data_IF_698966830682
#
_entry.id   IF_698966830682
#
_cell.length_a   1.000
_cell.length_b   1.000
_cell.length_c   1.000
_cell.angle_alpha   90.00
_cell.angle_beta   90.00
_cell.angle_gamma   90.00
#
_symmetry.space_group_name_H-M   'P 1'
#
loop_
_entity.id
_entity.type
_entity.pdbx_description
1 polymer ?
#
# COMPACT_ATOMS: atom_id res chain seq x y z
N UNK A 1 11.19 22.78 4.78
CA UNK A 1 9.64 22.61 5.16
C UNK A 1 9.57 23.52 5.39
N UNK A 2 9.44 24.04 6.76
CA UNK A 2 8.84 24.69 7.99
C UNK A 2 9.02 26.14 7.56
N UNK A 3 9.91 26.67 6.92
CA UNK A 3 10.35 27.83 6.51
C UNK A 3 9.51 28.13 5.16
N UNK A 4 9.21 27.12 4.27
CA UNK A 4 8.13 27.35 2.90
C UNK A 4 6.75 27.22 3.35
N UNK A 5 6.22 26.34 4.39
CA UNK A 5 4.56 26.30 4.59
C UNK A 5 4.28 27.70 5.60
N UNK A 6 5.62 28.76 6.20
CA UNK A 6 4.93 29.86 6.31
C UNK A 6 4.53 31.11 5.45
N UNK A 7 5.01 30.59 4.50
CA UNK A 7 5.12 31.17 3.21
C UNK A 7 3.79 30.78 1.86
N UNK A 8 3.40 29.33 1.42
CA UNK A 8 2.58 28.50 0.76
C UNK A 8 1.65 27.95 1.62
N UNK A 9 0.85 27.08 0.99
CA UNK A 9 0.11 25.82 1.75
C UNK A 9 1.35 24.58 1.52
N UNK A 10 1.05 23.38 2.78
CA UNK A 10 2.32 22.67 2.66
C UNK A 10 1.88 21.82 1.68
N UNK A 11 0.95 21.78 0.81
CA UNK A 11 1.03 20.71 -0.32
C UNK A 11 1.53 21.37 -1.19
N UNK A 12 1.20 22.74 -1.58
CA UNK A 12 2.45 23.50 -2.84
C UNK A 12 4.20 23.35 -2.29
N UNK A 13 4.11 23.67 -1.18
CA UNK A 13 5.42 23.14 -0.53
C UNK A 13 6.29 22.35 -0.95
N UNK A 14 5.44 21.21 -0.60
CA UNK A 14 5.65 19.72 -0.68
C UNK A 14 5.70 19.39 -2.31
N UNK A 15 4.82 19.66 -2.99
CA UNK A 15 4.51 19.75 -4.54
C UNK A 15 6.47 20.57 -5.35
N UNK A 16 6.48 21.53 -4.68
CA UNK A 16 7.33 22.70 -4.89
C UNK A 16 8.90 21.63 -4.65
N UNK A 17 9.07 21.05 -3.52
CA UNK A 17 10.17 20.13 -2.84
C UNK A 17 10.27 18.93 -4.38
N UNK A 18 9.34 18.22 -4.04
CA UNK A 18 8.99 17.06 -4.74
C UNK A 18 9.59 17.10 -6.59
N UNK A 19 9.32 18.21 -7.33
CA UNK A 19 9.51 19.01 -8.61
C UNK A 19 10.73 19.15 -8.78
N UNK A 20 11.42 19.49 -7.56
CA UNK A 20 12.73 20.31 -7.89
C UNK A 20 14.06 18.99 -7.64
N UNK A 21 13.16 17.94 -6.51
CA UNK A 21 13.76 16.99 -6.49
C UNK A 21 13.99 15.73 -7.98
N UNK A 22 12.75 16.07 -8.29
CA UNK A 22 12.62 15.58 -9.67
C UNK A 22 13.66 16.00 -10.35
N UNK A 23 13.23 17.29 -10.50
CA UNK A 23 14.60 17.94 -11.70
C UNK A 23 15.95 18.01 -11.68
N UNK A 24 16.04 17.72 -10.48
CA UNK A 24 17.99 17.59 -9.84
C UNK A 24 18.56 15.97 -10.79
N UNK A 25 17.44 15.37 -10.57
CA UNK A 25 17.92 13.66 -11.20
C UNK A 25 17.02 13.44 -12.58
N UNK A 26 16.72 14.24 -13.65
CA UNK A 26 16.45 14.25 -14.96
C UNK A 26 17.88 13.83 -15.58
N UNK A 27 17.79 13.05 -16.32
CA UNK A 27 18.87 11.95 -17.16
C UNK A 27 19.56 13.90 -18.31
N UNK A 28 20.73 13.75 -18.12
CA UNK A 28 20.96 15.12 -18.47
C UNK A 28 20.65 14.83 -20.94
N UNK A 29 20.79 13.43 -20.45
CA UNK A 29 20.42 13.03 -22.14
C UNK A 29 19.37 13.64 -23.00
N UNK A 30 17.71 13.54 -21.78
CA UNK A 30 16.61 14.61 -22.57
C UNK A 30 16.62 16.14 -22.39
N UNK A 31 17.95 16.40 -21.70
CA UNK A 31 17.96 18.13 -21.83
C UNK A 31 18.85 18.71 -22.95
N UNK A 32 19.44 17.61 -24.05
CA UNK A 32 19.86 18.67 -25.60
C UNK A 32 19.24 19.29 -26.28
N UNK A 33 17.96 19.53 -26.10
CA UNK A 33 16.79 19.80 -26.85
C UNK A 33 17.01 21.51 -26.52
N UNK A 34 17.25 22.48 -27.75
CA UNK A 34 17.71 23.75 -27.68
C UNK A 34 16.49 24.30 -26.79
N UNK A 35 16.44 25.28 -25.95
CA UNK A 35 15.62 25.94 -25.01
C UNK A 35 14.77 25.34 -24.30
N UNK A 36 15.11 24.02 -24.20
CA UNK A 36 14.43 23.03 -22.78
C UNK A 36 14.36 23.82 -21.95
N UNK A 37 13.90 24.40 -20.46
CA UNK A 37 14.47 25.01 -19.33
C UNK A 37 15.21 23.38 -18.23
N UNK A 38 16.38 23.42 -17.88
CA UNK A 38 16.75 22.05 -17.22
C UNK A 38 17.45 22.28 -16.38
N UNK A 39 17.57 21.35 -15.41
CA UNK A 39 18.01 21.88 -13.46
C UNK A 39 19.42 22.52 -13.64
N UNK A 40 20.25 22.61 -14.90
CA UNK A 40 21.44 23.40 -14.99
C UNK A 40 21.60 24.62 -15.47
N UNK A 41 20.21 24.93 -16.66
CA UNK A 41 19.83 26.04 -16.33
C UNK A 41 19.32 27.05 -15.36
N UNK A 42 18.32 26.21 -14.47
CA UNK A 42 17.93 26.77 -13.27
C UNK A 42 18.94 27.06 -12.47
N UNK A 43 19.42 26.06 -11.60
CA UNK A 43 20.78 26.26 -11.31
C UNK A 43 21.63 27.19 -11.64
N UNK A 44 21.84 27.79 -12.77
CA UNK A 44 22.91 29.41 -13.00
C UNK A 44 21.92 30.19 -12.70
N UNK A 45 20.86 30.41 -12.53
CA UNK A 45 19.82 31.20 -12.80
C UNK A 45 19.86 31.62 -11.35
N UNK A 46 20.22 30.72 -10.39
CA UNK A 46 20.66 30.77 -8.91
C UNK A 46 21.63 31.65 -8.70
N UNK A 47 22.92 31.83 -9.28
CA UNK A 47 24.03 32.83 -9.32
C UNK A 47 23.86 34.33 -8.96
N UNK A 48 22.31 35.07 -9.53
CA UNK A 48 22.67 35.94 -8.91
C UNK A 48 21.21 37.04 -7.91
N UNK A 49 22.16 36.82 -6.87
CA UNK A 49 21.01 37.59 -5.81
C UNK A 49 20.00 38.44 -5.93
N UNK A 50 20.24 38.69 -6.95
CA UNK A 50 18.75 40.27 -7.12
C UNK A 50 18.10 39.87 -8.26
N UNK A 51 18.11 38.59 -8.82
CA UNK A 51 17.40 38.14 -10.01
C UNK A 51 16.20 38.13 -9.49
N UNK A 52 14.84 38.37 -9.65
CA UNK A 52 13.55 38.25 -9.02
C UNK A 52 13.08 37.43 -10.12
N UNK A 53 13.55 36.79 -11.00
CA UNK A 53 12.80 36.09 -11.87
C UNK A 53 12.61 34.50 -11.20
N UNK A 54 13.63 33.64 -10.10
CA UNK A 54 13.83 32.78 -10.15
C UNK A 54 12.71 31.70 -9.88
N UNK A 55 11.54 32.51 -9.49
CA UNK A 55 10.04 31.83 -9.03
C UNK A 55 9.41 31.55 -10.06
N UNK A 56 9.93 32.88 -11.41
CA UNK A 56 9.27 32.05 -12.77
C UNK A 56 9.70 31.39 -13.55
N UNK A 57 10.99 31.39 -13.40
CA UNK A 57 12.21 29.93 -13.95
C UNK A 57 11.91 28.60 -13.27
N UNK A 58 11.51 28.50 -12.15
CA UNK A 58 11.50 27.38 -11.64
C UNK A 58 9.78 26.92 -12.16
N UNK A 59 8.55 27.82 -11.86
CA UNK A 59 7.21 27.69 -12.30
C UNK A 59 7.43 26.96 -13.88
N UNK A 60 7.74 27.41 -14.53
CA UNK A 60 8.51 27.26 -16.40
C UNK A 60 9.24 26.04 -16.53
N UNK A 61 10.09 25.78 -15.51
CA UNK A 61 10.88 24.35 -15.80
C UNK A 61 9.98 22.89 -15.08
N UNK A 62 9.00 23.49 -13.89
CA UNK A 62 8.10 22.35 -13.51
C UNK A 62 7.08 22.15 -14.70
N UNK A 63 6.45 23.35 -15.03
CA UNK A 63 5.20 23.10 -16.46
C UNK A 63 6.09 22.48 -17.48
N UNK A 64 7.31 22.13 -17.69
CA UNK A 64 7.66 21.48 -18.83
C UNK A 64 7.78 20.58 -18.58
N UNK A 65 8.52 20.14 -17.60
CA UNK A 65 8.91 18.66 -16.92
C UNK A 65 7.57 18.04 -16.60
N UNK A 66 6.43 18.30 -15.71
CA UNK A 66 5.37 18.28 -15.12
C UNK A 66 4.19 18.92 -15.64
N UNK A 67 4.12 18.61 -16.63
CA UNK A 67 2.14 19.19 -17.66
C UNK A 67 1.50 18.84 -16.95
N UNK A 68 0.62 19.54 -16.81
CA UNK A 68 -0.92 19.68 -16.42
C UNK A 68 -1.54 18.52 -17.03
N UNK A 69 -1.95 17.54 -16.51
CA UNK A 69 -3.06 16.72 -16.72
C UNK A 69 -4.67 16.92 -16.54
N UNK A 70 -5.17 16.78 -17.56
CA UNK A 70 -7.16 16.75 -17.34
C UNK A 70 -7.23 14.69 -16.56
N UNK A 71 -7.28 15.38 -14.96
CA UNK A 71 -7.86 14.12 -14.94
C UNK A 71 -9.20 14.26 -14.48
N UNK A 72 -10.18 13.10 -14.89
CA UNK A 72 -11.36 12.98 -15.10
C UNK A 72 -12.31 13.43 -14.40
N UNK A 73 -11.78 12.50 -12.92
CA UNK A 73 -12.42 12.69 -11.51
C UNK A 73 -12.34 13.73 -11.02
N UNK A 74 -11.68 14.47 -11.34
CA UNK A 74 -11.00 15.54 -10.28
C UNK A 74 -10.61 17.10 -11.27
N UNK A 75 -11.11 17.05 -12.80
CA UNK A 75 -10.40 18.46 -12.96
C UNK A 75 -9.10 18.25 -13.55
N UNK A 76 -8.92 19.76 -14.17
CA UNK A 76 -7.27 19.92 -14.29
C UNK A 76 -6.54 19.98 -12.91
N UNK A 77 -5.64 18.98 -12.90
CA UNK A 77 -4.91 18.96 -11.73
C UNK A 77 -3.19 19.06 -12.29
N UNK A 78 -2.51 19.68 -11.31
CA UNK A 78 -1.53 20.10 -11.52
C UNK A 78 -0.51 19.82 -10.34
N UNK A 79 0.73 18.70 -10.71
CA UNK A 79 1.79 18.99 -9.60
C UNK A 79 2.59 20.47 -9.41
N UNK A 80 2.72 21.11 -10.43
CA UNK A 80 3.24 22.58 -10.69
C UNK A 80 2.46 23.89 -9.37
N UNK A 81 3.19 23.51 -8.71
CA UNK A 81 2.78 24.65 -7.39
C UNK A 81 2.51 25.94 -7.54
N UNK A 82 1.84 26.64 -7.15
CA UNK A 82 1.47 27.93 -6.87
C UNK A 82 2.53 28.76 -6.21
N UNK A 83 3.42 29.26 -6.65
CA UNK A 83 5.08 29.43 -5.38
C UNK A 83 4.41 31.50 -5.48
N UNK A 84 4.45 31.57 -4.24
CA UNK A 84 3.58 32.86 -4.20
C UNK A 84 5.28 33.96 -4.28
N UNK A 85 4.36 35.30 -4.53
CA UNK A 85 5.23 36.48 -5.14
C UNK A 85 5.92 36.68 -3.58
N UNK A 86 7.46 37.32 -3.91
CA UNK A 86 8.42 37.62 -2.65
C UNK A 86 9.05 36.69 -2.55
N UNK A 87 8.69 35.12 -3.01
CA UNK A 87 9.60 34.13 -2.22
C UNK A 87 10.62 33.59 -3.17
N UNK A 88 11.42 34.08 -4.08
CA UNK A 88 12.51 34.39 -4.33
C UNK A 88 13.62 34.13 -4.04
N UNK A 89 14.06 34.30 -2.61
CA UNK A 89 15.21 34.51 -1.94
C UNK A 89 14.87 32.82 -1.35
N UNK A 90 13.79 32.57 -0.87
CA UNK A 90 13.57 31.03 -0.60
C UNK A 90 13.79 29.79 -1.67
N UNK A 91 12.94 30.20 -2.82
CA UNK A 91 13.28 29.24 -3.36
C UNK A 91 14.70 29.24 -3.96
N UNK A 92 15.53 30.54 -4.36
CA UNK A 92 16.69 29.97 -4.96
C UNK A 92 17.47 29.45 -3.59
N UNK A 93 17.68 29.70 -2.22
CA UNK A 93 18.34 28.76 -1.09
C UNK A 93 17.36 27.60 -1.26
N UNK A 94 16.29 26.72 -1.67
CA UNK A 94 15.80 25.75 -2.07
C UNK A 94 16.54 24.68 -3.00
N UNK A 95 16.84 25.29 -4.31
CA UNK A 95 17.49 25.14 -5.38
C UNK A 95 18.50 24.92 -4.78
N UNK A 96 19.53 25.69 -4.76
CA UNK A 96 20.96 25.52 -4.31
C UNK A 96 21.03 24.32 -2.96
N UNK A 97 20.50 24.15 -2.12
CA UNK A 97 20.24 23.16 -0.72
C UNK A 97 19.96 22.08 -1.72
N UNK A 98 18.92 21.60 -2.51
CA UNK A 98 18.79 20.21 -2.99
C UNK A 98 20.11 19.91 -4.17
N UNK A 99 20.82 21.19 -4.81
CA UNK A 99 21.47 21.21 -5.65
C UNK A 99 23.12 20.78 -4.69
N UNK A 100 23.36 21.16 -3.31
CA UNK A 100 24.53 20.65 -2.68
C UNK A 100 24.00 19.27 -2.00
N UNK A 101 22.64 18.99 -2.44
CA UNK A 101 22.23 18.09 -0.92
C UNK A 101 23.33 16.37 -1.61
N UNK A 102 23.68 15.51 -0.66
CA UNK A 102 23.97 14.38 -0.69
C UNK A 102 23.81 13.10 -0.90
N UNK A 103 21.88 13.05 0.12
CA UNK A 103 21.11 11.98 0.13
C UNK A 103 19.68 13.01 0.12
N UNK A 104 18.94 12.96 -0.86
CA UNK A 104 17.72 13.27 -0.80
C UNK A 104 16.43 12.36 -0.42
N UNK A 105 16.84 10.66 -0.12
CA UNK A 105 15.60 9.88 -0.20
C UNK A 105 14.76 10.08 1.01
N UNK A 106 15.79 10.96 2.57
CA UNK A 106 14.87 11.29 3.24
C UNK A 106 14.03 12.36 3.09
N UNK A 107 14.64 13.47 2.73
CA UNK A 107 13.64 14.62 2.15
C UNK A 107 12.73 14.33 1.53
N UNK A 108 12.47 13.84 0.38
CA UNK A 108 11.52 12.62 -0.61
C UNK A 108 10.11 11.93 0.14
N UNK A 109 10.79 11.06 1.38
CA UNK A 109 9.82 10.41 2.11
C UNK A 109 9.29 11.04 2.94
N UNK A 110 9.56 12.54 3.62
CA UNK A 110 8.95 13.47 4.16
C UNK A 110 7.50 14.20 3.43
N UNK A 111 8.38 14.44 2.36
CA UNK A 111 7.46 15.20 1.06
C UNK A 111 6.01 14.59 0.93
N UNK A 112 6.34 12.92 0.48
CA UNK A 112 5.54 12.30 0.22
C UNK A 112 4.69 11.97 1.20
N UNK A 113 4.69 11.29 2.54
CA UNK A 113 3.95 11.58 3.76
C UNK A 113 3.32 12.69 3.97
N UNK A 114 3.45 13.63 3.79
CA UNK A 114 2.85 15.29 4.25
C UNK A 114 1.76 15.52 2.88
N UNK A 115 2.05 15.16 1.92
CA UNK A 115 1.06 15.06 0.82
C UNK A 115 0.05 14.04 1.04
N UNK A 116 0.44 12.58 1.74
CA UNK A 116 -0.49 11.87 2.05
C UNK A 116 -1.08 12.62 2.81
N UNK A 117 -0.87 13.20 3.53
CA UNK A 117 -1.64 13.78 5.13
C UNK A 117 -2.53 14.61 4.67
N UNK A 118 -2.42 15.63 3.81
CA UNK A 118 -2.69 16.61 2.82
C UNK A 118 -4.04 16.77 2.59
N UNK A 119 -4.32 15.35 1.81
CA UNK A 119 -5.86 14.98 0.85
C UNK A 119 -6.69 14.46 2.02
N UNK A 120 -7.60 14.70 1.82
CA UNK A 120 -8.57 14.97 2.74
C UNK A 120 -9.32 13.11 2.59
N UNK A 121 -9.28 12.59 1.70
CA UNK A 121 -9.33 11.10 1.32
C UNK A 121 -8.04 10.18 1.48
N UNK A 122 -7.08 11.04 2.68
CA UNK A 122 -5.26 10.72 2.79
C UNK A 122 -4.93 9.49 2.94
N UNK A 123 -5.73 8.98 3.01
CA UNK A 123 -5.46 6.85 3.01
C UNK A 123 -4.97 6.42 1.41
N UNK A 124 -5.34 7.41 0.37
CA UNK A 124 -5.80 6.74 -0.81
C UNK A 124 -4.25 6.26 -1.55
N UNK A 125 -3.55 7.05 -1.02
CA UNK A 125 -2.36 6.69 -2.27
C UNK A 125 -0.63 6.51 -1.55
N UNK A 126 -0.71 6.33 -0.27
CA UNK A 126 0.55 5.69 0.71
C UNK A 126 0.44 4.18 1.36
N UNK A 127 1.09 3.85 1.29
CA UNK A 127 1.73 2.80 2.13
C UNK A 127 2.47 2.87 3.33
N UNK A 128 2.24 2.71 4.53
CA UNK A 128 3.53 3.53 5.39
C UNK A 128 4.89 2.35 5.37
N UNK A 129 5.77 2.82 5.29
CA UNK A 129 6.92 2.39 5.09
C UNK A 129 7.34 0.97 5.78
N UNK A 130 7.12 0.52 7.22
CA UNK A 130 7.10 -0.55 7.72
C UNK A 130 6.07 -1.61 7.21
N UNK A 131 4.95 -1.25 7.02
CA UNK A 131 3.95 -1.90 6.40
C UNK A 131 4.40 -2.25 5.25
N UNK A 132 4.79 -1.52 3.94
CA UNK A 132 5.48 -1.62 3.01
C UNK A 132 6.30 -3.04 3.05
N UNK A 133 7.70 -2.28 4.08
CA UNK A 133 8.68 -3.42 4.25
C UNK A 133 8.33 -5.20 4.90
N UNK A 134 6.92 -4.95 5.52
CA UNK A 134 6.12 -6.23 5.92
C UNK A 134 6.18 -7.07 4.47
N UNK A 135 5.30 -6.35 3.79
CA UNK A 135 4.21 -6.94 2.37
C UNK A 135 5.83 -7.18 1.74
N UNK A 136 6.61 -6.69 1.54
CA UNK A 136 7.80 -7.12 0.11
C UNK A 136 8.78 -8.45 1.61
N UNK A 137 8.77 -8.25 2.13
CA UNK A 137 9.50 -9.27 3.13
C UNK A 137 8.52 -10.56 3.28
N UNK A 138 7.13 -10.44 3.21
CA UNK A 138 6.39 -11.89 2.97
C UNK A 138 6.33 -12.47 1.66
N UNK A 139 6.71 -11.31 0.48
CA UNK A 139 6.87 -11.65 -0.60
C UNK A 139 8.21 -12.38 -1.01
N UNK A 140 9.02 -11.81 -1.02
CA UNK A 140 10.39 -12.54 -0.96
C UNK A 140 10.83 -12.40 -2.50
N UNK A 141 10.85 -11.15 -3.11
CA UNK A 141 11.32 -11.05 -4.20
C UNK A 141 12.55 -11.14 -4.28
N UNK A 142 12.84 -11.26 -5.66
CA UNK A 142 14.14 -11.79 -5.94
C UNK A 142 15.04 -11.16 -7.31
N UNK A 143 16.27 -11.24 -7.77
CA UNK A 143 16.47 -10.69 -9.03
C UNK A 143 15.80 -11.16 -10.22
N UNK A 144 15.47 -10.29 -10.91
CA UNK A 144 15.25 -11.42 -11.90
C UNK A 144 13.88 -11.55 -12.32
N UNK A 145 12.95 -11.33 -11.07
CA UNK A 145 11.53 -11.46 -11.32
C UNK A 145 10.76 -9.90 -11.53
N UNK A 146 9.89 -10.29 -12.26
CA UNK A 146 8.58 -9.78 -12.62
C UNK A 146 7.45 -9.25 -11.65
N UNK A 147 7.68 -7.92 -10.96
CA UNK A 147 7.12 -7.28 -9.92
C UNK A 147 5.79 -6.54 -10.35
N UNK A 148 4.42 -6.53 -9.79
CA UNK A 148 3.28 -5.49 -10.50
C UNK A 148 2.46 -4.87 -9.10
N UNK A 149 2.48 -3.99 -9.46
CA UNK A 149 1.56 -3.07 -8.05
C UNK A 149 0.43 -2.90 -8.74
N UNK A 150 -1.14 -3.42 -9.01
CA UNK A 150 -1.68 -3.14 -9.80
C UNK A 150 -2.18 -1.60 -9.46
N UNK A 151 -2.10 -0.96 -8.00
CA UNK A 151 -2.77 -0.01 -7.52
C UNK A 151 -1.78 0.82 -6.51
N UNK A 152 -0.69 1.27 -7.29
CA UNK A 152 0.81 1.52 -7.31
C UNK A 152 0.88 2.82 -6.24
N UNK A 153 -0.16 3.71 -6.77
CA UNK A 153 -0.28 4.82 -5.60
C UNK A 153 1.04 5.64 -5.89
N UNK A 154 1.83 6.27 -4.70
CA UNK A 154 3.44 7.35 -5.21
C UNK A 154 4.70 5.94 -5.34
N UNK A 155 3.78 4.96 -5.82
CA UNK A 155 4.95 3.65 -6.13
C UNK A 155 5.94 3.34 -4.86
N UNK A 156 5.29 3.14 -4.03
CA UNK A 156 6.16 3.26 -2.08
C UNK A 156 6.49 1.24 -2.33
N UNK A 157 5.56 0.58 -2.59
CA UNK A 157 5.90 -1.14 -2.48
C UNK A 157 7.14 -1.09 -3.60
N UNK A 158 7.01 -0.65 -4.78
CA UNK A 158 7.82 -1.01 -5.98
C UNK A 158 9.34 -0.31 -5.50
N UNK A 159 9.51 0.55 -5.35
CA UNK A 159 10.86 1.38 -4.52
C UNK A 159 10.95 -0.17 -3.35
N UNK A 160 10.66 0.11 -2.67
CA UNK A 160 10.89 -1.52 -1.20
C UNK A 160 10.96 -2.34 -2.01
N UNK A 161 10.03 -3.18 -2.85
CA UNK A 161 10.43 -4.31 -3.53
C UNK A 161 12.32 -4.25 -4.19
N UNK A 162 12.68 -3.35 -4.85
CA UNK A 162 13.91 -2.57 -5.50
C UNK A 162 14.71 -2.98 -4.30
N UNK A 163 14.37 -2.18 -3.11
CA UNK A 163 15.28 -1.63 -2.49
C UNK A 163 15.84 -3.23 -1.24
N UNK A 164 14.71 -4.25 -1.13
CA UNK A 164 14.89 -5.55 -0.59
C UNK A 164 16.16 -6.37 -1.36
N UNK A 165 15.74 -6.13 -2.45
CA UNK A 165 16.44 -7.26 -3.56
C UNK A 165 17.98 -6.71 -3.66
N UNK A 166 18.52 -5.20 -3.91
CA UNK A 166 19.28 -4.48 -4.26
C UNK A 166 20.21 -5.18 -2.60
N UNK A 167 19.45 -4.71 -1.54
CA UNK A 167 20.24 -5.19 -0.01
C UNK A 167 20.69 -6.12 -0.16
N UNK A 168 20.27 -7.38 -0.87
CA UNK A 168 20.63 -8.76 -1.33
C UNK A 168 21.59 -9.13 -2.02
N UNK A 169 21.82 -8.75 -2.83
CA UNK A 169 22.42 -8.70 -4.35
C UNK A 169 23.63 -7.99 -4.61
N UNK A 170 23.49 -6.59 -3.91
CA UNK A 170 25.07 -5.80 -3.32
C UNK A 170 25.24 -5.26 -4.85
N UNK A 171 24.03 -5.26 -5.91
CA UNK A 171 24.23 -5.14 -7.15
C UNK A 171 23.05 -3.88 -7.75
N UNK A 172 23.11 -3.69 -8.89
CA UNK A 172 21.55 -3.25 -9.60
C UNK A 172 20.44 -4.10 -9.52
N UNK A 173 19.71 -4.22 -9.26
CA UNK A 173 18.75 -5.57 -9.14
C UNK A 173 17.84 -5.45 -10.97
N UNK A 174 17.83 -6.61 -11.70
CA UNK A 174 17.67 -6.91 -12.90
C UNK A 174 15.99 -6.89 -13.19
N UNK A 175 15.10 -7.12 -12.07
CA UNK A 175 13.72 -6.81 -12.19
C UNK A 175 12.86 -6.28 -12.39
N UNK A 176 11.43 -6.71 -13.22
CA UNK A 176 10.74 -5.65 -14.12
C UNK A 176 9.99 -5.21 -12.92
N UNK A 177 9.95 -4.10 -12.72
CA UNK A 177 8.88 -3.53 -12.04
C UNK A 177 7.83 -2.70 -12.88
N UNK A 178 6.48 -3.00 -12.64
CA UNK A 178 5.44 -2.36 -13.14
C UNK A 178 4.34 -1.54 -12.36
N UNK A 179 4.35 -0.59 -12.57
CA UNK A 179 2.63 -0.23 -11.56
C UNK A 179 1.55 0.23 -12.42
N UNK A 180 0.57 0.29 -11.71
CA UNK A 180 -0.55 0.68 -12.58
C UNK A 180 -1.48 1.53 -11.02
N UNK A 181 -1.99 2.54 -11.96
CA UNK A 181 -2.64 3.23 -11.38
C UNK A 181 -4.10 4.42 -11.66
N UNK A 182 -4.89 4.52 -11.26
CA UNK A 182 -6.05 4.87 -11.96
C UNK A 182 -5.95 6.55 -12.02
N UNK A 183 -5.77 7.11 -11.06
CA UNK A 183 -5.70 8.89 -10.64
C UNK A 183 -4.03 9.23 -11.22
N UNK A 184 -4.13 9.75 -12.04
CA UNK A 184 -3.24 10.50 -12.98
C UNK A 184 -2.14 11.42 -12.04
N UNK A 185 -2.38 12.08 -10.96
CA UNK A 185 -1.90 12.72 -10.10
C UNK A 185 -0.81 11.83 -9.33
N UNK A 186 -0.99 10.59 -8.77
CA UNK A 186 -0.72 9.83 -8.44
C UNK A 186 0.43 8.72 -8.84
N UNK A 187 -0.05 8.81 -10.52
CA UNK A 187 0.65 8.39 -11.19
C UNK A 187 2.03 8.98 -11.64
N UNK A 188 1.97 10.12 -11.78
CA UNK A 188 3.15 11.34 -11.92
C UNK A 188 4.18 11.30 -10.69
N UNK A 189 3.13 10.94 -9.46
CA UNK A 189 3.97 10.92 -7.94
C UNK A 189 5.05 9.81 -8.37
N UNK A 190 4.43 8.39 -8.33
CA UNK A 190 4.98 7.32 -8.21
C UNK A 190 6.08 7.72 -9.42
N UNK A 191 6.14 7.97 -10.56
CA UNK A 191 7.26 8.02 -11.77
C UNK A 191 8.29 9.21 -10.93
N UNK A 192 7.70 10.10 -10.39
CA UNK A 192 8.89 11.37 -9.93
C UNK A 192 9.90 10.26 -8.89
N UNK A 193 8.72 9.50 -7.64
CA UNK A 193 9.47 8.25 -7.02
C UNK A 193 10.75 8.15 -7.34
N UNK A 194 10.12 7.08 -8.34
CA UNK A 194 11.19 5.82 -8.56
C UNK A 194 12.02 6.91 -9.30
N UNK A 195 12.24 7.96 -10.48
CA UNK A 195 13.26 8.45 -11.18
C UNK A 195 14.05 9.04 -10.21
N UNK A 196 13.94 9.52 -8.80
CA UNK A 196 14.25 10.52 -7.61
C UNK A 196 15.84 9.42 -7.52
N UNK A 197 14.79 8.37 -7.22
CA UNK A 197 15.95 7.17 -6.44
C UNK A 197 16.75 6.34 -7.20
N UNK A 198 16.75 6.58 -9.08
CA UNK A 198 17.23 6.11 -10.06
C UNK A 198 17.18 5.04 -10.20
N UNK A 199 15.36 4.28 -9.76
CA UNK A 199 15.12 2.80 -10.17
C UNK A 199 13.93 2.67 -11.51
N UNK A 200 14.34 1.84 -12.22
CA UNK A 200 13.87 1.69 -12.93
C UNK A 200 12.53 0.56 -13.14
N UNK A 201 11.35 1.57 -13.56
CA UNK A 201 10.16 0.91 -13.24
C UNK A 201 9.16 1.30 -14.56
N UNK A 202 8.44 0.43 -14.99
CA UNK A 202 6.92 1.19 -16.09
C UNK A 202 6.13 1.22 -14.99
N UNK A 203 5.88 2.88 -14.86
CA UNK A 203 4.05 2.98 -14.62
C UNK A 203 3.62 3.09 -15.65
N UNK A 204 2.11 2.53 -15.99
CA UNK A 204 1.64 2.29 -17.33
C UNK A 204 0.98 3.72 -16.97
N UNK A 205 0.13 4.35 -18.31
CA UNK A 205 -0.75 5.29 -18.47
C UNK A 205 -1.88 5.11 -17.40
N UNK A 206 -2.54 6.08 -16.78
CA UNK A 206 -3.45 5.89 -16.07
C UNK A 206 -5.11 4.83 -16.39
N UNK A 207 -5.39 4.52 -15.69
CA UNK A 207 -6.11 3.54 -16.13
C UNK A 207 -6.78 2.51 -14.99
N UNK A 208 -8.29 1.81 -15.22
CA UNK A 208 -8.71 0.86 -13.96
C UNK A 208 -7.85 0.01 -13.75
N UNK A 209 -7.51 -0.81 -13.32
CA UNK A 209 -6.46 -1.84 -13.16
C UNK A 209 -7.58 -3.15 -13.60
N UNK A 210 -9.04 -3.17 -12.63
CA UNK A 210 -10.09 -4.12 -13.19
C UNK A 210 -10.78 -3.97 -14.28
N UNK A 211 -10.84 -3.17 -15.26
CA UNK A 211 -11.59 -2.77 -16.66
C UNK A 211 -10.96 -4.20 -17.16
N UNK A 212 -9.75 -4.31 -17.09
CA UNK A 212 -9.43 -5.81 -18.40
C UNK A 212 -8.41 -6.36 -17.49
N UNK A 213 -8.52 -8.17 -18.13
CA UNK A 213 -7.39 -8.97 -17.53
C UNK A 213 -6.08 -8.76 -17.76
N UNK A 214 -5.13 -8.91 -16.50
CA UNK A 214 -3.61 -8.80 -16.94
C UNK A 214 -3.51 -9.36 -18.46
N UNK A 215 -2.39 -8.46 -18.99
CA UNK A 215 -2.17 -9.49 -20.16
C UNK A 215 -1.09 -10.50 -20.47
N UNK A 216 0.22 -10.40 -19.01
CA UNK A 216 0.79 -10.75 -18.45
C UNK A 216 0.81 -10.97 -16.76
N UNK A 217 1.72 -12.94 -17.27
CA UNK A 217 1.80 -12.83 -15.40
C UNK A 217 2.53 -12.77 -15.04
N UNK A 218 2.69 -12.02 -13.95
CA UNK A 218 3.86 -11.56 -12.71
C UNK A 218 4.53 -12.65 -11.96
N UNK A 219 5.64 -12.52 -11.24
CA UNK A 219 6.08 -13.94 -10.37
C UNK A 219 6.32 -12.99 -8.87
N UNK A 220 6.09 -11.81 -8.76
CA UNK A 220 5.05 -11.15 -7.25
C UNK A 220 4.31 -10.64 -7.79
N UNK A 221 3.55 -10.28 -7.11
CA UNK A 221 2.26 -8.94 -6.68
C UNK A 221 2.18 -8.42 -5.51
N UNK A 222 2.29 -7.33 -5.27
CA UNK A 222 2.03 -6.49 -4.69
C UNK A 222 1.26 -5.36 -4.37
N UNK A 223 0.36 -5.44 -3.49
CA UNK A 223 -1.21 -4.19 -3.41
C UNK A 223 -1.70 -3.79 -2.12
N UNK A 224 -1.84 -2.46 -1.50
CA UNK A 224 -2.74 -1.94 -1.05
C UNK A 224 -4.00 -1.48 -1.26
N UNK A 225 -4.99 -2.19 -1.43
CA UNK A 225 -6.00 -2.55 -2.52
C UNK A 225 -7.40 -1.51 -1.70
N UNK A 226 -7.45 -0.80 -2.61
CA UNK A 226 -8.96 0.16 -2.28
C UNK A 226 -10.11 -0.74 -1.89
N UNK A 227 -10.61 -0.96 -0.36
CA UNK A 227 -11.40 -1.41 0.48
C UNK A 227 -12.49 -0.84 -0.20
N UNK A 228 -13.68 -1.58 -0.20
CA UNK A 228 -15.17 -1.42 -0.66
C UNK A 228 -15.28 -0.58 -1.53
N UNK A 229 -14.71 -0.90 -2.60
CA UNK A 229 -15.40 0.09 -3.60
C UNK A 229 -16.37 -0.11 -4.62
N UNK A 230 -17.52 0.43 -5.11
CA UNK A 230 -18.61 0.53 -5.28
C UNK A 230 -18.29 0.75 -7.22
N UNK A 231 -19.27 0.30 -7.75
CA UNK A 231 -19.00 0.55 -9.06
C UNK A 231 -18.43 1.26 -9.84
N UNK A 232 -17.40 -0.37 -9.83
CA UNK A 232 -15.96 -1.03 -10.73
C UNK A 232 -16.05 -1.60 -11.55
N UNK A 233 -17.53 -1.89 -11.77
CA UNK A 233 -18.00 -2.68 -13.31
C UNK A 233 -18.77 -2.00 -14.31
N UNK A 234 -18.67 -0.54 -13.85
CA UNK A 234 -19.53 0.53 -14.75
C UNK A 234 -18.75 0.39 -16.01
N UNK A 235 -19.14 0.22 -17.14
CA UNK A 235 -18.71 0.33 -18.54
C UNK A 235 -18.69 2.12 -18.30
N UNK A 236 -16.89 2.49 -19.03
CA UNK A 236 -16.95 3.51 -19.27
C UNK A 236 -17.92 3.88 -20.28
N UNK A 237 -18.81 4.95 -20.57
CA UNK A 237 -19.35 4.94 -21.67
C UNK A 237 -18.30 5.64 -22.55
N UNK A 238 -17.65 4.86 -23.60
CA UNK A 238 -16.68 5.49 -24.53
C UNK A 238 -17.76 6.38 -25.20
N UNK A 239 -18.10 7.28 -25.54
CA UNK A 239 -18.44 8.65 -26.05
C UNK A 239 -18.75 7.78 -27.37
N UNK A 240 -20.01 7.30 -27.82
CA UNK A 240 -21.10 6.95 -28.95
C UNK A 240 -21.35 5.67 -29.50
N UNK A 241 -21.02 4.25 -28.09
CA UNK A 241 -21.11 3.24 -28.55
C UNK A 241 -22.37 2.64 -27.76
N UNK A 242 -23.18 1.74 -28.74
CA UNK A 242 -24.20 1.26 -27.42
C UNK A 242 -23.80 0.71 -26.04
N UNK A 243 -24.11 0.77 -25.54
CA UNK A 243 -24.48 0.22 -24.50
C UNK A 243 -24.38 -1.00 -23.90
N UNK A 244 -22.66 -2.11 -23.66
CA UNK A 244 -23.02 -3.28 -24.08
C UNK A 244 -23.52 -4.05 -22.92
N UNK A 245 -25.08 -5.00 -22.34
CA UNK A 245 -25.06 -5.54 -21.16
C UNK A 245 -23.95 -6.53 -20.81
N UNK A 246 -23.91 -6.25 -19.62
CA UNK A 246 -22.66 -7.13 -19.02
C UNK A 246 -22.95 -8.63 -18.92
N UNK A 247 -24.14 -9.31 -19.23
CA UNK A 247 -24.32 -10.33 -19.23
C UNK A 247 -23.94 -10.87 -20.88
N UNK A 248 -23.64 -9.70 -22.17
CA UNK A 248 -23.18 -10.38 -22.86
C UNK A 248 -21.72 -10.34 -23.35
N UNK A 249 -20.70 -9.84 -22.81
CA UNK A 249 -19.50 -9.99 -22.82
C UNK A 249 -18.77 -11.38 -22.94
N UNK A 250 -17.71 -11.53 -23.04
CA UNK A 250 -17.16 -12.88 -23.15
C UNK A 250 -16.60 -12.82 -21.81
N UNK A 251 -17.00 -14.55 -21.27
CA UNK A 251 -16.64 -14.70 -20.14
C UNK A 251 -15.31 -14.38 -19.94
N UNK A 252 -15.51 -13.18 -18.98
CA UNK A 252 -14.04 -12.76 -18.25
C UNK A 252 -13.01 -14.08 -17.95
N UNK A 253 -12.01 -14.04 -18.30
CA UNK A 253 -10.93 -15.53 -17.58
C UNK A 253 -10.71 -15.42 -15.96
N UNK A 254 -10.94 -14.12 -15.68
CA UNK A 254 -11.06 -13.91 -13.56
C UNK A 254 -11.80 -14.48 -13.27
N UNK A 255 -13.25 -14.59 -14.08
CA UNK A 255 -14.62 -15.13 -13.19
C UNK A 255 -15.23 -16.06 -13.94
N UNK A 256 -14.36 -17.42 -13.52
CA UNK A 256 -14.72 -18.48 -13.99
C UNK A 256 -15.96 -19.03 -13.89
N UNK A 257 -16.44 -18.89 -12.61
CA UNK A 257 -17.88 -19.21 -12.31
C UNK A 257 -18.96 -18.22 -12.07
N UNK A 258 -18.97 -17.03 -11.53
CA UNK A 258 -19.57 -16.33 -11.12
C UNK A 258 -19.06 -14.73 -11.13
N UNK A 259 -19.07 -13.53 -12.33
CA UNK A 259 -18.81 -12.23 -12.47
C UNK A 259 -19.08 -11.55 -10.38
N UNK A 260 -18.22 -10.78 -9.98
CA UNK A 260 -18.13 -10.15 -8.78
C UNK A 260 -19.01 -9.66 -8.48
N UNK A 261 -19.43 -9.24 -7.24
CA UNK A 261 -20.41 -8.06 -7.05
C UNK A 261 -20.27 -6.76 -7.57
N UNK A 262 -21.19 -6.00 -8.62
CA UNK A 262 -21.05 -4.11 -8.99
C UNK A 262 -20.87 -3.64 -7.55
N UNK A 263 -21.17 -3.53 -6.31
CA UNK A 263 -21.32 -3.14 -5.60
C UNK A 263 -20.62 -3.05 -4.66
N UNK A 264 -19.37 -3.96 -4.94
CA UNK A 264 -17.92 -4.55 -4.13
C UNK A 264 -17.20 -5.04 -4.63
N UNK A 265 -16.16 -4.02 -5.27
CA UNK A 265 -15.06 -5.19 -5.79
C UNK A 265 -13.86 -5.95 -5.21
N UNK A 266 -14.16 -5.98 -3.96
CA UNK A 266 -13.07 -6.93 -3.05
C UNK A 266 -12.95 -8.46 -3.21
N UNK A 267 -13.96 -8.96 -3.67
CA UNK A 267 -13.93 -10.20 -4.90
C UNK A 267 -13.09 -10.19 -5.95
N UNK A 268 -13.46 -8.86 -6.95
CA UNK A 268 -12.86 -8.73 -8.43
C UNK A 268 -11.50 -8.22 -7.76
N UNK A 269 -10.75 -7.70 -6.76
CA UNK A 269 -9.53 -7.53 -6.76
C UNK A 269 -8.42 -9.35 -6.19
N UNK A 270 -9.31 -10.09 -5.59
CA UNK A 270 -9.05 -11.32 -4.94
C UNK A 270 -8.78 -12.15 -6.30
N UNK A 271 -9.52 -11.92 -7.35
CA UNK A 271 -9.60 -12.97 -8.61
C UNK A 271 -8.50 -12.27 -9.63
N UNK A 272 -8.72 -10.86 -9.40
CA UNK A 272 -7.89 -10.24 -10.54
C UNK A 272 -6.57 -10.73 -10.06
N UNK A 273 -5.85 -10.62 -9.15
CA UNK A 273 -4.64 -10.74 -8.55
C UNK A 273 -4.43 -12.54 -8.72
N UNK A 274 -5.13 -13.59 -8.30
CA UNK A 274 -5.19 -14.72 -8.59
C UNK A 274 -4.71 -14.73 -9.89
N UNK A 275 -5.53 -14.70 -11.11
CA UNK A 275 -5.63 -14.61 -12.14
C UNK A 275 -4.27 -14.10 -12.80
N UNK A 276 -3.58 -12.55 -12.50
CA UNK A 276 -2.60 -12.23 -12.98
C UNK A 276 -1.23 -12.96 -12.22
N UNK A 277 -1.15 -13.99 -11.40
CA UNK A 277 0.01 -14.58 -11.19
C UNK A 277 0.47 -15.81 -11.78
N UNK A 278 2.02 -15.54 -12.09
CA UNK A 278 2.53 -16.89 -12.79
C UNK A 278 2.57 -18.05 -12.01
N UNK A 279 2.75 -19.40 -12.34
CA UNK A 279 2.29 -20.60 -11.55
C UNK A 279 3.29 -20.93 -10.79
N UNK A 280 4.46 -20.23 -10.35
CA UNK A 280 5.30 -20.17 -9.42
C UNK A 280 4.92 -18.86 -8.59
N UNK A 281 4.15 -18.04 -9.05
CA UNK A 281 4.10 -16.52 -8.54
C UNK A 281 3.49 -16.54 -6.50
N UNK A 282 4.23 -15.64 -6.60
CA UNK A 282 3.50 -15.14 -4.54
C UNK A 282 2.96 -13.59 -4.93
N UNK A 283 1.97 -13.76 -4.25
CA UNK A 283 1.12 -12.50 -4.17
C UNK A 283 1.23 -11.88 -2.62
N UNK A 284 1.13 -10.59 -2.26
CA UNK A 284 1.04 -10.36 -0.85
C UNK A 284 -0.08 -8.81 -1.26
N UNK A 285 -0.84 -8.56 -1.06
CA UNK A 285 -2.04 -8.03 -0.40
C UNK A 285 -2.51 -7.97 0.58
N UNK A 286 -2.97 -6.44 0.88
CA UNK A 286 -4.20 -5.88 2.15
C UNK A 286 -5.34 -5.93 1.71
N UNK A 287 -6.36 -6.77 2.23
CA UNK A 287 -7.93 -6.83 2.59
C UNK A 287 -8.28 -6.50 3.45
N UNK A 288 -10.03 -6.16 3.32
CA UNK A 288 -10.57 -5.86 4.57
C UNK A 288 -10.82 -7.58 5.49
N UNK A 289 -11.09 -7.74 7.15
CA UNK A 289 -11.26 -8.79 7.52
C UNK A 289 -12.59 -9.39 6.99
N UNK A 290 -13.95 -8.75 6.74
CA UNK A 290 -14.93 -9.31 6.36
C UNK A 290 -14.47 -10.21 5.37
N UNK A 291 -13.63 -9.65 3.93
CA UNK A 291 -13.37 -10.72 3.01
C UNK A 291 -12.94 -12.57 3.52
N UNK A 292 -12.17 -12.29 4.85
CA UNK A 292 -12.10 -13.68 5.52
C UNK A 292 -12.94 -14.15 6.69
N UNK A 293 -13.96 -13.52 7.07
CA UNK A 293 -14.67 -13.74 8.44
C UNK A 293 -16.02 -14.09 7.88
N UNK A 294 -16.67 -13.80 6.89
CA UNK A 294 -18.15 -13.67 6.03
C UNK A 294 -18.44 -14.86 6.32
N UNK A 295 -19.73 -14.76 7.01
CA UNK A 295 -19.90 -16.76 7.38
C UNK A 295 -21.69 -16.82 6.60
N UNK A 296 -22.00 -15.67 6.35
CA UNK A 296 -23.37 -16.06 5.82
C UNK A 296 -23.33 -16.77 4.07
N UNK A 297 -24.12 -17.32 3.56
CA UNK A 297 -24.25 -18.19 2.60
C UNK A 297 -23.78 -16.66 1.59
N UNK A 298 -23.69 -17.55 0.41
CA UNK A 298 -23.13 -16.30 -0.50
C UNK A 298 -21.88 -16.31 -1.48
N UNK A 299 -21.34 -15.62 -2.26
CA UNK A 299 -20.68 -15.54 -3.21
C UNK A 299 -18.85 -15.45 -2.84
N UNK A 300 -18.73 -15.15 -1.22
CA UNK A 300 -17.41 -15.03 -0.58
C UNK A 300 -17.32 -16.09 -0.25
N UNK A 301 -17.95 -16.78 0.54
CA UNK A 301 -17.55 -18.25 1.34
C UNK A 301 -17.32 -19.27 0.12
N UNK A 302 -17.66 -19.04 -1.01
CA UNK A 302 -17.98 -20.11 -2.32
C UNK A 302 -16.10 -19.63 -2.68
N UNK A 303 -16.28 -18.41 -2.89
CA UNK A 303 -14.55 -17.55 -3.21
C UNK A 303 -13.69 -18.43 -2.40
N UNK A 304 -13.73 -18.10 -1.01
CA UNK A 304 -12.62 -18.95 -0.27
C UNK A 304 -12.46 -20.34 -0.35
N UNK A 305 -13.39 -21.06 -0.33
CA UNK A 305 -13.58 -22.62 -0.75
C UNK A 305 -12.59 -22.89 -2.06
N UNK A 306 -12.65 -22.04 -2.98
CA UNK A 306 -12.67 -22.63 -3.98
C UNK A 306 -10.41 -21.75 -4.31
N UNK A 307 -10.60 -20.72 -3.40
CA UNK A 307 -8.71 -20.32 -3.70
C UNK A 307 -8.31 -21.53 -2.61
N UNK A 308 -8.95 -21.94 -1.63
CA UNK A 308 -8.48 -23.35 -0.76
C UNK A 308 -8.60 -24.62 -1.56
N UNK A 309 -9.56 -24.85 -2.45
CA UNK A 309 -9.08 -26.13 -3.03
C UNK A 309 -8.30 -25.66 -4.53
N UNK A 310 -7.80 -24.59 -4.88
CA UNK A 310 -6.89 -24.60 -5.77
C UNK A 310 -5.22 -24.14 -4.74
N UNK A 311 -5.28 -24.52 -4.21
CA UNK A 311 -4.52 -24.59 -2.94
C UNK A 311 -3.63 -23.13 -3.33
N UNK A 312 -3.95 -22.15 -3.35
CA UNK A 312 -3.95 -20.85 -3.53
C UNK A 312 -3.60 -20.07 -2.16
N UNK A 313 -4.08 -20.29 -0.86
CA UNK A 313 -3.88 -19.25 0.10
C UNK A 313 -2.49 -20.05 0.75
N UNK A 314 -1.44 -19.33 0.73
CA UNK A 314 -0.64 -19.50 1.43
C UNK A 314 -0.56 -19.20 3.54
N UNK A 315 -0.71 -17.72 3.15
CA UNK A 315 -1.14 -17.58 4.64
C UNK A 315 -2.25 -16.24 4.82
N UNK A 316 -2.74 -15.80 6.06
CA UNK A 316 -3.61 -15.04 5.97
C UNK A 316 -3.32 -14.27 7.59
N UNK A 317 -2.71 -13.53 7.78
CA UNK A 317 -2.26 -12.30 9.05
C UNK A 317 -3.17 -11.45 9.03
N UNK A 318 -3.86 -11.54 10.60
CA UNK A 318 -5.20 -10.26 10.91
C UNK A 318 -3.85 -9.07 11.62
N UNK A 319 -3.78 -7.85 10.74
CA UNK A 319 -2.97 -6.75 11.19
C UNK A 319 -4.00 -5.76 12.23
N UNK A 320 -3.52 -5.12 13.06
CA UNK A 320 -3.75 -4.16 13.87
C UNK A 320 -4.88 -3.06 12.97
N UNK A 321 -6.35 -2.67 13.68
CA UNK A 321 -6.71 -1.87 13.04
C UNK A 321 -5.76 -0.38 12.89
N UNK A 322 -6.22 0.49 11.79
CA UNK A 322 -5.70 1.74 11.43
C UNK A 322 -4.03 1.64 10.91
N UNK A 323 -3.80 0.52 10.82
CA UNK A 323 -1.68 0.34 10.54
C UNK A 323 -1.67 0.86 9.36
N UNK A 324 -2.45 1.17 8.55
CA UNK A 324 -2.77 1.47 6.75
C UNK A 324 -2.98 2.91 6.71
N UNK A 325 -3.35 3.67 8.03
CA UNK A 325 -3.97 4.68 7.72
C UNK A 325 -4.91 5.40 9.08
N UNK A 326 -4.91 6.72 9.43
CA UNK A 326 -5.67 7.10 10.61
C UNK A 326 -7.23 7.08 10.59
N UNK A 327 -7.60 7.14 9.22
CA UNK A 327 -8.63 7.18 8.85
C UNK A 327 -9.94 6.23 8.33
N UNK A 328 -9.20 5.04 8.47
CA UNK A 328 -9.54 3.85 7.95
C UNK A 328 -9.50 3.10 9.20
N UNK A 329 -11.08 3.17 9.74
CA UNK A 329 -11.76 2.35 10.70
C UNK A 329 -12.23 0.99 10.53
N UNK A 330 -11.46 0.04 9.77
CA UNK A 330 -11.14 -1.30 8.95
C UNK A 330 -10.06 -1.64 9.44
N UNK A 331 -10.26 -3.14 9.78
CA UNK A 331 -9.01 -3.97 10.35
C UNK A 331 -9.06 -4.65 9.18
N UNK A 332 -7.55 -4.81 8.27
CA UNK A 332 -7.20 -5.30 7.57
C UNK A 332 -6.46 -6.74 8.23
N UNK A 333 -6.31 -7.83 6.89
CA UNK A 333 -5.97 -8.98 6.82
C UNK A 333 -4.64 -8.49 5.73
N UNK A 334 -3.45 -9.36 5.79
CA UNK A 334 -2.86 -8.81 4.67
C UNK A 334 -2.60 -10.84 4.28
N UNK A 335 -3.18 -10.82 3.02
CA UNK A 335 -3.23 -12.09 2.27
C UNK A 335 -2.20 -12.62 1.73
N UNK A 336 -1.54 -13.94 1.71
CA UNK A 336 -0.49 -14.50 0.85
C UNK A 336 -0.46 -15.29 0.17
N UNK A 337 -0.60 -15.32 -0.99
CA UNK A 337 -1.29 -16.08 -2.04
C UNK A 337 -0.15 -17.14 -2.40
N UNK A 338 0.04 -18.29 -3.38
CA UNK A 338 1.63 -19.08 -3.58
C UNK A 338 0.99 -20.24 -4.38
N UNK A 339 0.88 -19.77 -5.85
CA UNK A 339 0.55 -20.96 -7.00
C UNK A 339 1.25 -22.50 -6.80
N UNK A 340 2.60 -22.29 -6.01
CA UNK A 340 3.26 -23.34 -5.71
C UNK A 340 3.51 -23.43 -4.76
N UNK A 341 3.29 -24.19 -3.55
CA UNK A 341 3.67 -23.80 -1.91
C UNK A 341 4.40 -25.37 -1.91
N UNK A 342 4.79 -25.59 -3.02
CA UNK A 342 6.20 -26.96 -3.14
C UNK A 342 7.43 -26.44 -2.27
N UNK A 343 8.29 -27.46 -1.30
CA UNK A 343 9.64 -26.98 -1.44
C UNK A 343 10.34 -26.42 -2.60
N UNK A 344 11.12 -25.13 -2.45
CA UNK A 344 11.91 -25.14 -3.67
C UNK A 344 13.30 -24.08 -3.00
N UNK A 345 14.11 -24.36 -3.67
CA UNK A 345 15.24 -23.53 -3.20
C UNK A 345 14.89 -21.96 -3.29
N UNK A 346 15.20 -21.23 -2.30
CA UNK A 346 14.98 -19.97 -1.50
C UNK A 346 13.49 -19.53 -1.89
N UNK A 347 13.11 -20.44 -1.52
CA UNK A 347 11.28 -20.03 -1.79
C UNK A 347 10.39 -21.10 -0.71
N UNK A 348 11.22 -21.80 -0.21
CA UNK A 348 11.19 -22.74 1.27
C UNK A 348 11.59 -23.75 0.75
N UNK A 349 11.77 -24.47 1.72
CA UNK A 349 12.49 -26.38 2.02
C UNK A 349 11.55 -26.91 2.48
N UNK A 350 10.51 -26.61 2.89
CA UNK A 350 9.40 -27.63 3.43
C UNK A 350 7.93 -27.01 2.27
N UNK A 351 7.74 -28.44 2.27
CA UNK A 351 6.65 -28.57 1.76
C UNK A 351 5.02 -28.12 2.16
N UNK A 352 4.32 -27.40 1.91
CA UNK A 352 3.28 -26.33 2.47
C UNK A 352 1.85 -26.77 1.79
N UNK A 353 2.07 -27.77 0.86
CA UNK A 353 0.77 -27.88 0.35
C UNK A 353 -0.23 -28.42 0.83
N UNK A 354 -1.42 -27.36 0.47
CA UNK A 354 -2.28 -28.26 1.90
C UNK A 354 -2.90 -27.99 3.13
N UNK A 355 -1.84 -26.95 3.45
CA UNK A 355 -1.72 -25.92 4.18
C UNK A 355 -2.19 -24.37 4.08
N UNK A 356 -2.56 -23.88 5.55
CA UNK A 356 -2.61 -22.42 5.28
C UNK A 356 -1.66 -22.00 6.99
N UNK A 357 -1.29 -20.62 6.65
CA UNK A 357 -0.58 -20.31 8.01
C UNK A 357 -1.88 -18.99 8.53
N UNK A 358 -1.69 -18.96 9.38
CA UNK A 358 -2.48 -17.89 10.08
C UNK A 358 -1.64 -17.17 11.15
N UNK A 359 -1.56 -16.29 11.01
CA UNK A 359 -1.13 -15.39 12.20
C UNK A 359 -2.01 -14.06 13.10
N UNK A 360 -2.05 -14.03 13.99
CA UNK A 360 -3.14 -12.98 14.75
C UNK A 360 -2.14 -11.91 15.30
N UNK A 361 -1.75 -10.90 14.42
CA UNK A 361 -0.97 -9.75 14.95
C UNK A 361 -1.61 -8.42 15.10
N UNK A 362 -3.08 -8.83 15.45
CA UNK A 362 -3.75 -7.46 15.70
C UNK A 362 -3.29 -6.75 16.96
N UNK A 363 -3.12 -7.57 18.11
CA UNK A 363 -2.35 -6.79 18.89
C UNK A 363 -0.38 -6.25 19.26
N UNK A 364 0.07 -6.25 17.89
CA UNK A 364 1.14 -6.22 17.41
C UNK A 364 1.41 -5.08 16.75
N UNK A 365 1.48 -3.56 17.51
CA UNK A 365 1.22 -2.45 17.15
C UNK A 365 2.22 -1.30 18.28
N UNK A 366 2.67 -0.25 17.79
CA UNK A 366 3.08 0.92 18.44
C UNK A 366 2.26 2.07 18.29
N UNK A 367 1.54 2.54 19.14
CA UNK A 367 0.74 3.45 19.27
C UNK A 367 1.36 4.99 19.25
N UNK A 368 1.28 5.24 18.43
CA UNK A 368 1.59 6.96 17.61
C UNK A 368 1.27 8.21 18.94
N UNK A 369 2.21 8.76 18.84
CA UNK A 369 1.82 9.93 19.87
C UNK A 369 0.53 11.11 19.33
N UNK A 370 -0.42 11.16 20.32
CA UNK A 370 -1.46 12.34 19.68
C UNK A 370 -1.97 12.25 18.48
N UNK A 371 -2.28 10.77 17.89
CA UNK A 371 -2.58 10.14 16.74
C UNK A 371 -3.42 9.03 16.89
N UNK A 372 -4.55 8.76 16.60
CA UNK A 372 -5.41 7.39 16.33
C UNK A 372 -4.89 6.69 14.99
N UNK A 373 -3.75 7.16 14.62
CA UNK A 373 -2.97 5.57 13.54
C UNK A 373 -1.67 4.64 14.76
N UNK A 374 -2.14 3.88 14.15
CA UNK A 374 -0.89 2.76 14.38
C UNK A 374 0.24 2.74 13.73
N UNK A 375 1.06 2.14 14.24
CA UNK A 375 2.35 1.85 13.69
C UNK A 375 2.71 0.42 13.84
N UNK A 376 2.66 -0.60 12.94
CA UNK A 376 2.98 -2.01 12.90
C UNK A 376 4.57 -1.71 13.78
N UNK A 377 5.99 -1.30 13.27
CA UNK A 377 7.17 -1.19 14.41
C UNK A 377 8.02 -2.02 13.72
N UNK A 378 9.54 -2.00 13.41
CA UNK A 378 10.06 -2.69 13.21
C UNK A 378 9.92 -4.52 13.72
N UNK A 379 9.95 -4.29 15.24
CA UNK A 379 10.10 -5.36 16.11
C UNK A 379 8.79 -6.57 15.62
N UNK A 380 7.83 -5.84 15.46
CA UNK A 380 6.39 -6.34 15.06
C UNK A 380 6.66 -7.20 13.77
N UNK A 381 6.63 -6.15 13.24
CA UNK A 381 7.39 -6.40 11.62
C UNK A 381 8.37 -7.73 11.19
N UNK A 382 9.41 -7.56 12.23
CA UNK A 382 10.18 -9.01 12.09
C UNK A 382 9.57 -9.88 13.12
N UNK A 383 8.81 -10.53 13.74
CA UNK A 383 8.03 -11.18 14.36
C UNK A 383 7.33 -11.73 13.44
N UNK A 384 6.68 -11.08 12.43
CA UNK A 384 5.78 -12.11 11.45
C UNK A 384 6.87 -12.39 10.28
N UNK A 385 7.82 -11.62 9.85
CA UNK A 385 8.18 -12.28 8.88
C UNK A 385 9.46 -13.07 9.26
N UNK A 386 9.80 -13.27 10.39
CA UNK A 386 10.47 -14.40 11.20
C UNK A 386 9.37 -16.27 10.98
N UNK A 387 8.35 -15.66 11.79
CA UNK A 387 7.36 -16.89 11.81
C UNK A 387 6.70 -17.05 10.02
N UNK A 388 6.83 -16.30 9.20
CA UNK A 388 6.60 -17.02 7.74
C UNK A 388 7.88 -17.74 7.46
N UNK A 389 8.88 -16.85 7.53
CA UNK A 389 10.05 -17.86 7.25
C UNK A 389 10.65 -19.07 7.74
N UNK A 390 10.15 -19.11 8.99
CA UNK A 390 10.10 -20.32 9.86
C UNK A 390 9.48 -21.45 9.02
N UNK A 391 8.02 -21.20 8.76
CA UNK A 391 7.26 -22.00 8.15
C UNK A 391 7.40 -22.62 7.05
N UNK A 392 7.87 -21.68 6.06
CA UNK A 392 8.46 -22.10 5.09
C UNK A 392 9.69 -23.03 4.76
N UNK A 393 10.54 -22.80 5.92
CA UNK A 393 11.44 -23.33 5.80
C UNK A 393 12.66 -22.42 5.24
N UNK A 394 12.89 -21.07 5.33
CA UNK A 394 13.55 -20.15 4.96
C UNK A 394 14.87 -19.71 5.88
N UNK A 395 15.84 -19.97 5.57
CA UNK A 395 17.11 -19.15 5.79
C UNK A 395 17.37 -17.98 5.98
N UNK A 396 18.49 -17.46 6.59
CA UNK A 396 19.04 -16.37 6.19
C UNK A 396 20.52 -17.39 5.20
N UNK A 397 21.43 -16.74 4.67
CA UNK A 397 22.37 -17.31 3.98
C UNK A 397 23.60 -17.76 4.86
N UNK A 398 23.40 -18.83 4.93
CA UNK A 398 24.22 -19.57 5.70
C UNK A 398 23.96 -20.00 7.04
N UNK A 399 23.01 -19.97 7.22
CA UNK A 399 21.95 -20.61 8.45
C UNK A 399 21.17 -21.88 8.32
N UNK A 400 20.92 -22.46 8.81
CA UNK A 400 19.87 -23.40 9.08
C UNK A 400 18.05 -22.85 9.49
N UNK A 401 17.04 -22.86 8.70
CA UNK A 401 15.84 -22.51 8.99
C UNK A 401 15.52 -22.85 10.26
N UNK A 402 14.55 -21.80 11.43
CA UNK A 402 14.54 -22.01 12.39
C UNK A 402 13.40 -23.33 12.40
N UNK A 403 13.33 -23.73 13.48
CA UNK A 403 12.22 -24.77 13.03
C UNK A 403 10.60 -24.21 13.60
N UNK A 404 9.41 -24.26 12.94
CA UNK A 404 8.41 -23.76 13.14
C UNK A 404 7.31 -24.76 13.91
N UNK A 405 6.60 -24.06 14.70
CA UNK A 405 5.83 -24.66 15.94
C UNK A 405 4.95 -24.01 16.21
N UNK A 406 3.44 -24.15 16.18
CA UNK A 406 2.37 -23.67 16.30
C UNK A 406 2.40 -22.71 17.88
N UNK A 407 2.41 -21.47 17.75
CA UNK A 407 2.08 -20.77 18.96
C UNK A 407 1.17 -19.94 19.25
N UNK A 408 0.62 -20.69 20.92
CA UNK A 408 -0.84 -20.21 20.77
C UNK A 408 -1.12 -18.24 20.74
N UNK A 409 -2.45 -18.03 20.65
CA UNK A 409 -2.17 -16.90 20.27
C UNK A 409 -1.77 -15.84 19.83
N UNK A 410 -0.62 -16.65 18.83
CA UNK A 410 0.02 -15.67 17.78
C UNK A 410 0.02 -16.42 16.64
N UNK A 411 0.22 -18.32 16.25
CA UNK A 411 0.13 -18.23 14.86
C UNK A 411 -0.28 -20.09 15.28
N UNK A 412 -0.79 -20.46 14.05
CA UNK A 412 -1.42 -21.82 13.68
C UNK A 412 -1.22 -22.45 12.08
N UNK A 413 -0.60 -23.25 11.86
CA UNK A 413 -0.78 -24.11 10.75
C UNK A 413 -2.02 -24.99 10.46
N UNK A 414 -2.83 -24.55 9.75
CA UNK A 414 -4.23 -25.68 9.74
C UNK A 414 -3.92 -26.34 8.16
N UNK A 415 -4.40 -27.51 7.73
CA UNK A 415 -5.00 -27.95 6.95
C UNK A 415 -6.32 -27.64 6.30
N UNK A 416 -5.99 -27.93 4.89
CA UNK A 416 -7.56 -27.34 4.26
C UNK A 416 -8.46 -27.73 4.77
N UNK A 417 -8.36 -29.35 5.38
CA UNK A 417 -9.56 -30.14 6.02
C UNK A 417 -10.17 -29.54 7.22
N UNK A 418 -9.28 -28.69 8.00
CA UNK A 418 -9.29 -28.59 9.15
C UNK A 418 -10.10 -27.05 9.19
N UNK A 419 -9.60 -26.05 7.94
CA UNK A 419 -10.49 -24.84 7.36
C UNK A 419 -11.69 -25.17 6.85
N UNK A 420 -11.83 -26.23 6.66
CA UNK A 420 -13.53 -26.89 5.84
C UNK A 420 -14.39 -26.87 7.33
N UNK A 421 -13.96 -27.51 8.26
CA UNK A 421 -14.47 -27.64 9.58
C UNK A 421 -14.96 -26.40 9.95
N UNK A 422 -14.29 -24.93 9.25
CA UNK A 422 -14.73 -23.82 10.01
C UNK A 422 -15.35 -22.96 9.04
N UNK A 423 -16.08 -23.87 8.43
CA UNK A 423 -16.81 -23.25 7.03
C UNK A 423 -16.19 -22.23 6.24
N UNK A 424 -15.17 -22.65 5.98
CA UNK A 424 -13.76 -22.13 5.39
C UNK A 424 -13.56 -20.59 5.57
N UNK A 425 -13.54 -20.41 6.84
CA UNK A 425 -13.22 -19.18 7.40
C UNK A 425 -11.66 -19.15 7.36
N UNK A 426 -11.20 -17.82 6.80
CA UNK A 426 -9.92 -17.48 6.69
C UNK A 426 -9.34 -16.28 7.80
N UNK A 427 -10.12 -16.57 9.29
CA UNK A 427 -9.60 -15.30 10.13
C UNK A 427 -8.85 -15.79 11.02
N UNK A 428 -7.56 -15.32 10.91
CA UNK A 428 -6.64 -16.02 12.02
C UNK A 428 -6.81 -15.35 13.23
N UNK A 429 -7.77 -15.18 14.09
CA UNK A 429 -8.29 -15.29 15.25
C UNK A 429 -9.07 -16.50 15.82
N UNK A 430 -9.99 -16.95 14.30
CA UNK A 430 -10.08 -18.69 14.51
C UNK A 430 -9.51 -19.67 15.30
N UNK A 431 -8.27 -19.87 14.25
CA UNK A 431 -6.74 -20.00 14.84
C UNK A 431 -6.27 -20.26 15.56
N UNK A 432 -5.58 -19.04 15.55
CA UNK A 432 -4.39 -18.47 16.49
C UNK A 432 -5.00 -18.17 18.11
N UNK A 433 -5.63 -18.81 18.69
CA UNK A 433 -6.34 -18.43 19.86
C UNK A 433 -5.32 -19.01 21.15
N UNK A 434 -5.10 -18.20 21.72
CA UNK A 434 -4.94 -18.58 23.48
C UNK A 434 -5.81 -19.42 23.82
N UNK A 435 -4.93 -20.28 24.56
CA UNK A 435 -5.35 -21.62 25.28
C UNK A 435 -6.51 -21.18 26.19
N UNK A 436 -7.76 -21.09 26.96
CA UNK A 436 -8.57 -20.61 27.73
C UNK A 436 -7.72 -21.69 29.14
N UNK A 437 -6.86 -20.59 29.56
CA UNK A 437 -6.41 -21.42 31.04
C UNK A 437 -7.70 -21.67 32.23
N UNK A 438 -8.20 -23.01 32.31
CA UNK A 438 -8.87 -23.60 32.67
C UNK A 438 -9.20 -22.77 34.46
N UNK A 439 -8.64 -21.81 34.83
CA UNK A 439 -8.14 -20.90 36.34
C UNK A 439 -8.57 -19.87 36.06
N UNK A 440 -8.63 -19.00 34.97
CA UNK A 440 -8.74 -17.86 34.75
C UNK A 440 -10.49 -17.82 34.68
N UNK A 441 -10.99 -18.11 35.86
CA UNK A 441 -12.23 -16.82 36.40
C UNK A 441 -12.73 -16.17 35.33
N UNK A 442 -14.32 -17.11 34.29
CA UNK A 442 -14.36 -16.47 33.41
C UNK A 442 -15.37 -15.52 33.86
N UNK A 443 -16.05 -15.88 35.11
CA UNK A 443 -16.96 -15.51 35.96
C UNK A 443 -16.38 -13.85 36.58
N UNK A 444 -15.10 -13.99 36.63
CA UNK A 444 -14.58 -12.76 37.94
C UNK A 444 -14.01 -11.87 36.06
N UNK A 445 -13.85 -12.11 35.50
CA UNK A 445 -13.38 -11.12 33.80
C UNK A 445 -14.98 -10.62 33.26
N UNK A 446 -16.00 -11.79 33.26
CA UNK A 446 -17.32 -10.98 33.32
C UNK A 446 -17.76 -10.10 34.10
N UNK A 447 -17.42 -10.41 35.31
CA UNK A 447 -18.08 -9.18 36.68
C UNK A 447 -16.92 -8.07 36.37
N UNK A 448 -15.71 -8.11 35.87
CA UNK A 448 -14.89 -6.91 36.19
C UNK A 448 -15.27 -5.91 34.51
N UNK A 449 -15.88 -6.98 33.85
CA UNK A 449 -15.66 -6.15 32.39
C UNK A 449 -17.34 -5.35 32.16
N UNK A 450 -18.19 -5.70 32.77
CA UNK A 450 -19.65 -5.17 33.78
C UNK A 450 -19.46 -4.31 34.57
N UNK A 451 -18.12 -4.29 35.38
CA UNK A 451 -17.98 -2.72 36.16
C UNK A 451 -17.64 -1.87 35.49
N UNK A 452 -16.35 -2.28 34.53
CA UNK A 452 -15.63 -1.12 33.83
C UNK A 452 -16.88 -0.72 32.36
N UNK A 453 -17.91 -1.96 31.96
CA UNK A 453 -19.08 -0.71 31.43
C UNK A 453 -19.86 -0.03 32.13
N UNK A 454 -20.41 -0.69 33.60
CA UNK A 454 -20.88 0.10 34.62
C UNK A 454 -20.92 1.72 35.08
N UNK A 455 -19.19 1.79 34.98
CA UNK A 455 -18.35 3.02 34.89
C UNK A 455 -18.94 3.85 33.80
N UNK A 456 -18.30 3.19 32.74
CA UNK A 456 -18.35 4.03 31.56
C UNK A 456 -19.22 4.71 31.09
N UNK A 457 -20.42 4.00 31.74
CA UNK A 457 -22.13 4.74 31.19
C UNK A 457 -22.38 5.59 32.31
N UNK A 458 -21.75 5.74 33.50
CA UNK A 458 -21.68 6.54 34.65
C UNK A 458 -21.06 7.41 33.87
N UNK A 459 -19.90 7.64 33.91
CA UNK A 459 -19.10 8.39 32.91
C UNK A 459 -19.52 9.39 31.41
N UNK A 460 -20.70 8.74 30.64
CA UNK A 460 -20.98 9.26 29.71
C UNK A 460 -22.71 10.04 30.08
N UNK A 461 -22.96 9.37 31.45
CA UNK A 461 -24.61 10.05 31.56
C UNK A 461 -23.79 11.64 32.69
N UNK A 462 -23.03 11.87 33.02
CA UNK A 462 -22.21 12.75 33.58
C UNK A 462 -21.81 13.75 32.88
N UNK A 463 -21.42 12.95 31.26
CA UNK A 463 -21.17 13.73 30.21
C UNK A 463 -22.01 14.64 28.96
N UNK A 464 -23.38 14.30 29.44
CA UNK A 464 -24.14 13.92 28.77
C UNK A 464 -25.10 15.63 29.05
N UNK A 465 -25.00 16.09 30.49
CA UNK A 465 -25.38 17.40 30.58
C UNK A 465 -24.42 18.32 30.73
N UNK A 466 -23.25 18.22 31.04
CA UNK A 466 -22.33 19.08 30.30
C UNK A 466 -22.20 19.88 29.31
N UNK A 467 -22.66 18.18 27.95
CA UNK A 467 -22.05 18.62 26.51
C UNK A 467 -23.69 19.69 26.31
N UNK A 468 -24.59 19.31 26.99
CA UNK A 468 -25.87 20.13 26.63
C UNK A 468 -25.71 21.55 26.71
N UNK A 469 -25.39 21.94 28.17
CA UNK A 469 -24.84 23.21 28.97
C UNK A 469 -23.96 24.10 28.06
N UNK A 470 -22.86 23.68 27.38
CA UNK A 470 -22.14 23.83 26.49
C UNK A 470 -22.59 24.07 25.18
N UNK A 471 -23.60 23.46 24.51
CA UNK A 471 -24.34 23.86 23.53
C UNK A 471 -25.49 25.41 24.04
N UNK A 472 -25.54 25.12 25.08
CA UNK A 472 -27.07 26.39 25.28
C UNK A 472 -25.75 27.83 25.46
N UNK A 473 -24.93 27.48 25.69
CA UNK A 473 -23.52 28.81 25.87
C UNK A 473 -23.28 29.19 25.02
N UNK A 474 -23.54 28.39 23.50
CA UNK A 474 -23.33 29.18 21.91
C UNK A 474 -23.67 29.40 21.31
#
# INVERSE_FOLDING_TARGET
MTQLSRHMPVSDANRLVLGLLYLSRVPRAAATTPGVPTWAWLLNRTTDPRDASIRADVSKCLAHWLPAVEDRDAGATSLVPTVPSGSDRLVRALVRAIASAQQVAPLLDQCLSDLSAAHADGDKYFTPVDLARLMVSAAVPRDGNRVLDPVCGSGGLLVESHRYVHDRVGLHPTMSLVGKERHMLSSQVARMNLAVRGIAAQILPPGDSLAVPEPEQHDIILANLPFNQSGWAREEETQGGPSRPASAAPLDPRWPEEPPSPGNANAAWIQHIAHALAPKGRAVFLMVDTMASTRKAGPIPRLRERLLRDDLVESVIALPARVSGPSRDTTPCLWVFNKDKSARPGWGTHDRRGQVLFINARNAYEQLPNSRARRLGEKNSASISTTLAAWRGLAEAGSAPPPYQDEPGWSRSCTVTEIAAHEYSLMPTSYAVEPLSREQDTRGRVERLKRELMERLEEMRDLEPRLLDALEEL
#
